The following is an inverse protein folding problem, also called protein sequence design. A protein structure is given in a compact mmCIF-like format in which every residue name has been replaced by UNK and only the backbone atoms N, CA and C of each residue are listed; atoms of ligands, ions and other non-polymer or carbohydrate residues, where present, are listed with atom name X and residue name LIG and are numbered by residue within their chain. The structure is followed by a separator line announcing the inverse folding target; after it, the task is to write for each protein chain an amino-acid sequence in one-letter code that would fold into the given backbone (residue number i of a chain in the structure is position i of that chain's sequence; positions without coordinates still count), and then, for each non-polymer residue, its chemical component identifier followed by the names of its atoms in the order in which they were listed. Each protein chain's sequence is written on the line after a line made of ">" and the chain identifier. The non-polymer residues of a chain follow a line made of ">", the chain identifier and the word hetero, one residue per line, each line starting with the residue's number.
data_IF_484447903738
#
_entry.id   IF_484447903738
#
_cell.length_a   1.000
_cell.length_b   1.000
_cell.length_c   1.000
_cell.angle_alpha   90.00
_cell.angle_beta   90.00
_cell.angle_gamma   90.00
#
_symmetry.space_group_name_H-M   'P 1'
#
loop_
_entity.id
_entity.type
_entity.pdbx_description
1 polymer ?
#
# COMPACT_ATOMS: atom_id res chain seq x y z
N UNK A 1 16.68 -25.31 -10.52
CA UNK A 1 15.46 -24.23 -11.09
C UNK A 1 15.32 -22.94 -10.85
N UNK A 2 15.56 -21.73 -11.17
CA UNK A 2 15.23 -20.34 -10.35
C UNK A 2 13.24 -20.90 -10.78
N UNK A 3 12.71 -20.37 -9.93
CA UNK A 3 11.01 -20.25 -10.55
C UNK A 3 11.49 -18.64 -10.47
N UNK A 4 10.22 -18.96 -11.86
CA UNK A 4 9.83 -17.21 -12.82
C UNK A 4 9.09 -16.75 -11.94
N UNK A 5 9.01 -16.26 -10.78
CA UNK A 5 8.13 -15.72 -9.76
C UNK A 5 8.14 -14.19 -10.24
N UNK A 6 7.03 -14.15 -11.04
CA UNK A 6 6.76 -12.14 -11.50
C UNK A 6 6.49 -11.51 -10.06
N UNK A 7 6.71 -10.57 -10.31
CA UNK A 7 6.69 -9.49 -9.64
C UNK A 7 5.44 -9.47 -8.33
N UNK A 8 3.94 -10.00 -9.33
CA UNK A 8 3.25 -10.14 -8.78
C UNK A 8 3.31 -11.09 -7.60
N UNK A 9 3.73 -12.56 -8.03
CA UNK A 9 3.95 -13.52 -6.90
C UNK A 9 4.83 -13.23 -6.18
N UNK A 10 5.95 -12.58 -6.12
CA UNK A 10 6.44 -11.72 -5.24
C UNK A 10 6.10 -10.44 -4.04
N UNK A 11 5.17 -9.74 -4.51
CA UNK A 11 4.33 -8.84 -4.02
C UNK A 11 3.20 -9.64 -3.20
N UNK A 12 2.60 -11.07 -3.29
CA UNK A 12 1.74 -11.83 -2.83
C UNK A 12 2.29 -12.72 -1.83
N UNK A 13 3.57 -12.81 -1.71
CA UNK A 13 4.02 -13.37 -0.94
C UNK A 13 4.77 -12.44 -0.06
N UNK A 14 4.60 -11.18 0.09
CA UNK A 14 5.36 -10.25 0.74
C UNK A 14 4.49 -9.30 1.61
N UNK A 15 3.40 -8.95 0.94
CA UNK A 15 2.47 -7.78 1.15
C UNK A 15 2.49 -7.88 2.79
N UNK A 16 2.03 -8.67 3.53
CA UNK A 16 2.06 -8.76 4.97
C UNK A 16 2.99 -8.32 5.57
N UNK A 17 3.70 -8.90 4.79
CA UNK A 17 5.32 -8.05 6.01
C UNK A 17 5.80 -6.94 5.31
N UNK A 18 5.66 -5.98 4.14
CA UNK A 18 5.59 -4.84 3.60
C UNK A 18 4.37 -3.61 4.56
N UNK A 19 3.67 -4.95 5.04
CA UNK A 19 2.12 -3.43 5.49
C UNK A 19 2.97 -2.89 6.43
N UNK A 20 3.09 -3.26 7.48
CA UNK A 20 3.85 -2.66 8.69
C UNK A 20 4.59 -1.36 9.12
N UNK A 21 5.60 -1.90 7.64
CA UNK A 21 6.24 -0.64 7.34
C UNK A 21 5.95 0.50 6.15
N UNK A 22 5.15 -0.05 5.71
CA UNK A 22 3.74 1.05 5.14
C UNK A 22 3.23 2.04 6.09
N UNK A 23 2.51 0.87 7.17
CA UNK A 23 1.84 1.98 7.89
C UNK A 23 2.37 2.79 8.79
N UNK A 24 3.74 2.53 9.42
CA UNK A 24 4.56 3.46 9.98
C UNK A 24 5.29 4.64 9.15
N UNK A 25 5.81 4.38 7.99
CA UNK A 25 5.81 5.16 7.03
C UNK A 25 4.55 6.46 6.60
N UNK A 26 3.25 5.81 6.37
CA UNK A 26 2.27 6.90 6.58
C UNK A 26 1.63 7.66 7.64
N UNK A 27 2.32 7.11 8.67
CA UNK A 27 2.32 8.07 9.97
C UNK A 27 3.54 8.88 10.10
N UNK A 28 5.07 9.25 9.09
CA UNK A 28 6.11 9.98 9.14
C UNK A 28 6.13 10.97 9.15
N UNK A 29 6.22 12.29 9.83
CA UNK A 29 6.19 13.25 9.91
C UNK A 29 6.70 14.08 8.62
N UNK A 30 7.16 13.11 7.95
CA UNK A 30 7.92 13.68 6.62
C UNK A 30 6.70 13.48 5.22
N UNK A 31 5.87 14.92 5.11
CA UNK A 31 5.22 14.28 3.46
C UNK A 31 5.50 13.62 2.46
N UNK A 32 6.85 13.86 1.99
CA UNK A 32 7.23 12.89 0.69
C UNK A 32 7.18 11.82 0.66
N UNK A 33 7.67 11.32 2.16
CA UNK A 33 7.39 10.02 2.57
C UNK A 33 5.95 9.30 2.76
N UNK A 34 4.88 10.04 3.10
CA UNK A 34 3.53 9.70 3.32
C UNK A 34 3.30 9.64 1.68
N UNK A 35 3.37 10.28 0.61
CA UNK A 35 3.25 10.54 -0.87
C UNK A 35 3.62 9.18 -1.66
N UNK A 36 5.11 9.17 -1.28
CA UNK A 36 5.47 7.66 -1.83
C UNK A 36 4.68 6.51 -1.20
N UNK A 37 4.68 5.96 -0.10
CA UNK A 37 4.52 5.35 0.90
C UNK A 37 2.56 5.37 0.16
N UNK A 38 1.94 6.15 0.30
CA UNK A 38 0.58 6.11 -0.10
C UNK A 38 0.69 5.40 -1.78
N UNK A 39 1.12 5.82 -2.40
CA UNK A 39 1.71 5.34 -4.12
C UNK A 39 1.92 3.99 -3.71
N UNK A 40 2.66 3.33 -3.24
CA UNK A 40 2.92 2.20 -3.32
C UNK A 40 1.76 1.35 -2.47
N UNK A 41 1.26 1.65 -1.21
CA UNK A 41 0.02 0.99 -1.12
C UNK A 41 -1.54 0.49 -2.16
N UNK A 42 -1.37 1.67 -3.26
CA UNK A 42 -2.30 1.40 -3.88
C UNK A 42 -1.92 0.59 -5.10
N UNK A 43 -0.50 0.40 -5.13
CA UNK A 43 -0.18 -0.14 -6.60
C UNK A 43 0.13 -2.25 -5.50
N UNK A 44 0.51 -1.67 -4.23
CA UNK A 44 0.26 -3.20 -3.79
C UNK A 44 -1.50 -3.85 -3.70
N UNK A 45 -2.29 -3.13 -3.35
CA UNK A 45 -3.53 -3.36 -2.83
C UNK A 45 -4.23 -3.72 -4.46
N UNK A 46 -3.70 -3.30 -5.61
CA UNK A 46 -3.90 -3.73 -7.09
C UNK A 46 -3.43 -4.79 -7.50
N UNK A 47 -2.44 -5.13 -6.90
CA UNK A 47 -1.55 -6.85 -7.35
C UNK A 47 -1.90 -7.64 -6.17
N UNK A 48 -2.70 -7.72 -5.14
CA UNK A 48 -3.11 -7.99 -4.26
C UNK A 48 -4.63 -8.89 -3.99
N UNK A 49 -5.53 -8.49 -4.78
CA UNK A 49 -6.57 -8.49 -5.15
C UNK A 49 -7.33 -9.89 -4.96
N UNK A 50 -6.00 -10.89 -5.41
CA UNK A 50 -6.07 -12.29 -5.50
C UNK A 50 -6.53 -12.94 -4.10
N UNK A 51 -5.31 -12.39 -3.63
CA UNK A 51 -4.94 -13.15 -2.43
C UNK A 51 -4.73 -12.54 -0.98
N UNK A 52 -4.94 -11.03 -0.93
CA UNK A 52 -5.40 -10.09 0.32
C UNK A 52 -6.68 -10.73 1.28
N UNK A 53 -7.40 -11.43 0.51
CA UNK A 53 -8.23 -12.45 1.30
C UNK A 53 -8.14 -12.72 2.89
N UNK A 54 -7.09 -12.96 3.31
CA UNK A 54 -6.49 -13.04 4.48
C UNK A 54 -6.26 -12.13 5.52
N UNK A 55 -6.22 -10.74 4.98
CA UNK A 55 -5.46 -9.99 5.39
C UNK A 55 -5.90 -8.36 4.80
N UNK A 56 -7.47 -8.85 4.28
CA UNK A 56 -8.23 -7.81 3.53
C UNK A 56 -8.53 -6.75 4.76
N UNK A 57 -9.06 -7.18 5.92
CA UNK A 57 -8.81 -6.41 6.81
C UNK A 57 -8.33 -5.26 7.09
N UNK A 58 -6.57 -5.38 7.67
CA UNK A 58 -5.38 -4.63 7.53
C UNK A 58 -4.91 -3.93 6.58
N UNK A 59 -5.30 -4.48 5.22
CA UNK A 59 -4.62 -3.84 4.15
C UNK A 59 -5.94 -2.56 4.28
N UNK A 60 -7.17 -2.85 4.43
CA UNK A 60 -8.79 -1.89 4.31
C UNK A 60 -8.05 -0.61 5.42
N UNK A 61 -7.64 -0.63 6.60
CA UNK A 61 -7.57 0.33 7.68
C UNK A 61 -5.94 0.84 7.31
N UNK A 62 -5.11 0.44 6.34
CA UNK A 62 -3.99 1.39 5.91
C UNK A 62 -4.46 2.36 4.97
N UNK A 63 -5.07 1.68 3.59
CA UNK A 63 -6.01 2.24 2.82
C UNK A 63 -6.68 3.42 3.71
N UNK A 64 -7.81 3.40 4.57
CA UNK A 64 -8.54 4.25 5.23
C UNK A 64 -7.32 5.31 5.85
N UNK A 65 -6.14 4.84 6.29
CA UNK A 65 -5.34 6.02 6.93
C UNK A 65 -4.72 6.92 5.97
N UNK A 66 -4.56 6.46 4.36
CA UNK A 66 -3.95 7.19 3.52
C UNK A 66 -4.73 7.59 2.96
N UNK A 67 -6.18 7.36 3.00
CA UNK A 67 -7.38 8.21 2.22
C UNK A 67 -7.58 9.68 3.16
N UNK A 68 -7.76 9.93 4.83
CA UNK A 68 -8.24 10.51 5.93
C UNK A 68 -6.47 11.52 6.09
N UNK A 69 -5.77 10.70 5.24
CA UNK A 69 -3.82 12.13 5.84
C UNK A 69 -4.25 13.71 5.66
N UNK A 70 -3.79 13.90 7.07
CA UNK A 70 -4.36 15.17 6.85
C UNK A 70 -3.88 16.31 5.86
N UNK A 71 -2.92 15.90 5.17
CA UNK A 71 -2.08 16.64 4.17
C UNK A 71 -2.85 16.38 2.95
N UNK A 72 -3.75 18.05 2.10
CA UNK A 72 -4.75 17.53 1.14
C UNK A 72 -3.77 16.80 -0.31
N UNK A 73 -2.22 16.88 -0.50
CA UNK A 73 -1.64 16.54 -1.53
C UNK A 73 -1.17 15.17 -1.28
N UNK A 74 -1.43 14.22 -0.01
CA UNK A 74 -1.10 13.02 0.17
C UNK A 74 -2.64 12.29 -0.39
N UNK A 75 -4.00 13.14 0.19
CA UNK A 75 -5.52 12.51 -0.30
C UNK A 75 -5.44 12.06 -2.09
N UNK A 76 -4.55 13.99 -2.48
CA UNK A 76 -5.40 14.00 -4.15
C UNK A 76 -4.31 12.36 -4.67
N UNK A 77 -3.01 12.65 -4.22
CA UNK A 77 -2.23 11.59 -4.64
C UNK A 77 -2.62 10.18 -5.05
N UNK A 78 -3.40 9.52 -3.56
CA UNK A 78 -4.30 8.42 -3.72
C UNK A 78 -5.05 8.74 -4.32
N UNK A 79 -6.19 9.66 -4.61
CA UNK A 79 -7.37 9.31 -5.39
C UNK A 79 -6.97 9.36 -7.04
N UNK A 80 -5.90 10.24 -7.32
CA UNK A 80 -5.44 10.05 -8.69
C UNK A 80 -5.27 9.01 -9.01
N UNK A 81 -4.24 7.81 -8.02
CA UNK A 81 -4.18 6.46 -8.59
C UNK A 81 -5.73 5.77 -8.59
N UNK A 82 -6.31 6.39 -7.81
CA UNK A 82 -7.38 5.40 -7.40
C UNK A 82 -8.73 5.32 -9.10
N UNK A 83 -9.14 6.48 -9.70
CA UNK A 83 -9.99 6.78 -10.55
C UNK A 83 -8.93 6.33 -11.99
#
# INVERSE_FOLDING_TARGET
>A
TRPNVGCRELVKRNVIRILPAIRNDLTDWVVSGRMKSSELLVILTWQAEDTITQHLEDTLQVCSKALVDDEPIVREKVRENIS
#
